data_IF_250219983171
#
_entry.id   IF_250219983171
#
_cell.length_a   1.000
_cell.length_b   1.000
_cell.length_c   1.000
_cell.angle_alpha   90.00
_cell.angle_beta   90.00
_cell.angle_gamma   90.00
#
_symmetry.space_group_name_H-M   'P 1'
#
loop_
_entity.id
_entity.type
_entity.pdbx_description
1 polymer ?
#
# COMPACT_ATOMS: atom_id res chain seq x y z
N UNK A 1 -0.78 -7.11 14.57
CA UNK A 1 -0.30 -7.35 13.08
C UNK A 1 -0.59 -8.49 12.45
N UNK A 2 -1.12 -8.40 11.23
CA UNK A 2 -1.49 -8.90 10.70
C UNK A 2 -0.63 -10.52 9.77
N UNK A 3 -1.47 -11.58 10.11
CA UNK A 3 -1.02 -12.75 9.37
C UNK A 3 -1.14 -12.59 8.05
N UNK A 4 0.08 -13.05 7.36
CA UNK A 4 1.01 -12.11 6.12
C UNK A 4 -0.31 -13.77 5.45
N UNK A 5 -0.21 -15.09 5.53
CA UNK A 5 -0.91 -16.09 5.00
C UNK A 5 -2.89 -15.32 5.38
N UNK A 6 -3.42 -14.48 5.90
CA UNK A 6 -4.41 -14.58 6.18
C UNK A 6 -4.79 -13.40 5.31
N UNK A 7 -4.02 -12.42 4.76
CA UNK A 7 -4.11 -11.36 3.31
C UNK A 7 -3.97 -11.88 2.20
N UNK A 8 -3.46 -12.69 1.63
CA UNK A 8 -3.49 -13.56 0.31
C UNK A 8 -4.94 -14.10 -0.22
N UNK A 9 -5.08 -13.22 -1.12
CA UNK A 9 -6.11 -13.17 -2.42
C UNK A 9 -7.18 -12.47 -1.49
N UNK A 10 -7.39 -11.09 -0.32
CA UNK A 10 -7.84 -10.45 0.58
C UNK A 10 -7.98 -9.12 -0.31
N UNK A 11 -8.80 -8.25 -0.56
CA UNK A 11 -9.19 -6.99 -0.66
C UNK A 11 -8.18 -6.32 0.81
N UNK A 12 -8.21 -4.70 0.26
CA UNK A 12 -7.84 -4.26 1.59
C UNK A 12 -9.25 -3.35 2.35
N UNK A 13 -10.10 -3.27 1.91
CA UNK A 13 -11.42 -2.95 2.62
C UNK A 13 -11.68 -4.29 3.62
N UNK A 14 -10.82 -5.42 3.38
CA UNK A 14 -11.45 -6.33 4.51
C UNK A 14 -10.40 -6.18 5.43
N UNK A 15 -9.64 -5.61 5.95
CA UNK A 15 -8.66 -4.89 6.82
C UNK A 15 -8.52 -3.82 7.84
N UNK A 16 -9.09 -2.55 6.40
CA UNK A 16 -8.80 -1.28 6.12
C UNK A 16 -9.95 -0.52 6.61
N UNK A 17 -10.60 0.94 7.37
CA UNK A 17 -11.67 1.49 6.92
C UNK A 17 -11.70 2.22 5.30
N UNK A 18 -12.83 2.15 5.00
CA UNK A 18 -13.12 2.25 3.54
C UNK A 18 -12.64 3.69 2.68
N UNK A 19 -12.19 4.38 3.97
CA UNK A 19 -11.09 5.93 3.53
C UNK A 19 -9.73 5.63 3.07
N UNK A 20 -9.04 4.86 4.62
CA UNK A 20 -7.68 4.38 3.96
C UNK A 20 -7.59 3.36 2.77
N UNK A 21 -8.43 2.33 2.96
CA UNK A 21 -8.18 1.19 1.36
C UNK A 21 -8.61 1.85 0.67
N UNK A 22 -9.38 3.42 0.37
CA UNK A 22 -9.35 3.90 -1.05
C UNK A 22 -8.01 5.10 -1.44
N UNK A 23 -7.18 5.37 -0.95
CA UNK A 23 -6.43 6.10 -0.06
C UNK A 23 -4.82 5.04 -0.75
N UNK A 24 -4.55 4.24 0.09
CA UNK A 24 -3.92 3.14 -0.63
C UNK A 24 -4.30 2.37 -1.69
N UNK A 25 -5.83 2.22 -2.29
CA UNK A 25 -5.92 1.54 -3.45
C UNK A 25 -5.70 2.44 -4.76
N UNK A 26 -6.05 3.64 -4.47
CA UNK A 26 -5.48 4.77 -5.45
C UNK A 26 -4.26 5.11 -5.45
N UNK A 27 -2.92 5.18 -5.23
CA UNK A 27 -1.57 5.10 -5.06
C UNK A 27 -1.25 4.08 -5.86
N UNK A 28 -1.78 2.58 -5.58
CA UNK A 28 -1.29 1.68 -5.86
C UNK A 28 -2.03 1.24 -7.53
N UNK A 29 -3.37 1.60 -7.77
CA UNK A 29 -3.31 2.24 -8.91
C UNK A 29 -2.85 2.68 -9.90
N UNK A 30 -2.61 3.97 -10.02
CA UNK A 30 -1.46 4.76 -10.41
C UNK A 30 -0.41 4.26 -10.68
N UNK A 31 0.12 3.83 -9.82
CA UNK A 31 1.48 2.93 -10.48
C UNK A 31 1.14 1.61 -10.75
N UNK A 32 0.55 1.13 -10.72
CA UNK A 32 -0.21 -0.05 -11.76
C UNK A 32 -0.32 0.65 -13.29
N UNK A 33 -1.37 1.64 -13.56
CA UNK A 33 -1.30 2.16 -15.11
C UNK A 33 -0.51 3.00 -15.26
N UNK A 34 0.50 3.44 -15.14
CA UNK A 34 1.52 4.49 -14.96
C UNK A 34 2.53 3.73 -15.47
N UNK A 35 3.21 2.60 -14.65
CA UNK A 35 4.46 1.62 -14.17
C UNK A 35 5.74 2.96 -13.42
N UNK A 36 5.12 3.76 -13.27
CA UNK A 36 6.14 4.63 -12.20
C UNK A 36 6.05 4.20 -10.98
N UNK A 37 6.73 4.12 -10.62
CA UNK A 37 6.83 4.23 -8.68
C UNK A 37 6.62 5.37 -7.80
N UNK A 38 5.92 5.05 -6.50
CA UNK A 38 5.96 6.69 -5.95
C UNK A 38 6.27 5.94 -4.20
N UNK A 39 6.64 7.32 -3.57
CA UNK A 39 6.83 7.68 -2.66
C UNK A 39 6.29 8.58 -1.84
N UNK A 40 5.33 8.09 -0.86
CA UNK A 40 4.33 9.16 -0.12
C UNK A 40 3.99 8.37 1.14
N UNK A 41 4.42 9.88 2.26
CA UNK A 41 4.10 9.95 3.42
C UNK A 41 2.13 9.72 3.64
N UNK A 42 1.41 8.37 4.08
CA UNK A 42 0.17 8.36 4.31
C UNK A 42 0.10 7.89 5.91
N UNK A 43 -1.60 7.84 6.22
CA UNK A 43 -1.66 7.45 7.59
C UNK A 43 -2.68 7.10 7.15
N UNK A 44 -3.23 5.93 8.36
CA UNK A 44 -4.08 4.43 8.75
C UNK A 44 -4.27 4.67 9.98
N UNK A 45 -6.07 4.59 10.19
CA UNK A 45 -6.52 4.40 11.76
C UNK A 45 -6.73 3.19 11.36
N UNK A 46 -5.99 2.46 12.48
CA UNK A 46 -5.87 0.87 13.23
C UNK A 46 -6.88 1.04 14.98
N UNK A 47 -8.36 0.80 14.49
CA UNK A 47 -9.37 0.83 15.83
C UNK A 47 -9.17 2.57 16.07
N UNK A 48 -8.48 3.06 17.34
CA UNK A 48 -8.56 4.55 17.56
C UNK A 48 -7.59 5.07 17.81
N UNK A 49 -6.36 4.20 17.17
CA UNK A 49 -5.09 4.94 16.67
C UNK A 49 -4.84 5.49 15.24
N UNK A 50 -4.64 6.58 14.82
CA UNK A 50 -4.02 7.35 14.09
C UNK A 50 -2.52 6.49 13.84
N UNK A 51 -1.66 5.82 12.40
CA UNK A 51 -0.53 5.47 12.30
C UNK A 51 0.22 6.26 10.99
N UNK A 52 0.99 6.92 11.38
CA UNK A 52 1.73 7.41 9.98
C UNK A 52 2.98 6.66 9.16
N UNK A 53 2.84 6.76 7.90
CA UNK A 53 3.62 5.71 7.02
C UNK A 53 4.74 6.03 6.13
N UNK A 54 5.74 5.84 6.02
CA UNK A 54 6.17 6.07 4.63
C UNK A 54 6.19 5.43 3.81
N UNK A 55 5.08 5.06 2.95
CA UNK A 55 4.93 4.29 1.73
C UNK A 55 5.66 4.56 0.26
N UNK A 56 6.70 3.25 0.22
CA UNK A 56 7.12 3.21 -1.63
C UNK A 56 6.03 2.15 -2.21
N UNK A 57 5.78 2.69 -3.31
CA UNK A 57 5.23 1.73 -4.12
C UNK A 57 6.34 1.12 -5.42
N UNK A 58 6.81 0.38 -6.25
CA UNK A 58 7.58 0.06 -7.61
C UNK A 58 6.32 -0.84 -8.46
N UNK A 59 6.90 -0.71 -9.29
CA UNK A 59 5.91 -1.87 -10.67
C UNK A 59 7.00 -2.96 -10.21
N UNK A 60 6.13 -3.72 -10.53
CA UNK A 60 6.67 -5.39 -10.58
C UNK A 60 6.72 -5.86 -12.21
N UNK A 61 7.68 -5.92 -12.97
CA UNK A 61 7.90 -6.61 -14.31
C UNK A 61 8.15 -7.56 -14.74
N UNK A 62 7.53 -8.17 -15.89
CA UNK A 62 8.04 -9.64 -16.57
C UNK A 62 9.52 -9.20 -16.88
N UNK A 63 10.17 -10.64 -17.54
CA UNK A 63 11.12 -10.28 -18.52
C UNK A 63 10.80 -10.00 -20.14
N UNK A 64 9.75 -9.28 -19.97
CA UNK A 64 9.30 -8.51 -21.41
C UNK A 64 9.04 -7.30 -21.07
N UNK A 65 9.27 -6.92 -19.74
CA UNK A 65 8.88 -5.46 -19.41
C UNK A 65 7.40 -5.32 -19.30
N UNK A 66 6.51 -6.10 -18.88
CA UNK A 66 5.24 -5.65 -19.10
C UNK A 66 5.32 -5.98 -17.06
N UNK A 67 4.39 -5.13 -16.96
CA UNK A 67 3.97 -4.97 -15.44
C UNK A 67 2.69 -6.10 -15.17
N UNK A 68 3.31 -7.34 -13.46
CA UNK A 68 2.67 -8.16 -13.64
C UNK A 68 2.35 -7.76 -12.27
N UNK A 69 2.10 -6.82 -11.47
CA UNK A 69 1.71 -6.60 -10.21
C UNK A 69 3.17 -5.24 -9.70
N UNK A 70 2.69 -5.07 -8.55
CA UNK A 70 3.38 -4.16 -7.81
C UNK A 70 4.13 -4.64 -6.88
N UNK A 71 5.12 -4.29 -6.09
CA UNK A 71 5.87 -4.46 -4.82
C UNK A 71 6.00 -2.93 -3.74
N UNK A 72 5.34 -3.48 -2.73
CA UNK A 72 5.15 -2.09 -1.54
C UNK A 72 5.88 -2.32 -0.98
N UNK A 73 6.72 -1.15 0.20
CA UNK A 73 7.47 -1.18 1.15
C UNK A 73 6.90 -0.29 2.69
N UNK A 74 6.82 -0.19 3.38
CA UNK A 74 5.85 0.53 4.42
C UNK A 74 7.28 0.56 5.68
N UNK A 75 7.08 2.00 5.90
CA UNK A 75 8.37 2.40 7.32
C UNK A 75 7.07 2.87 8.26
N UNK A 76 7.12 2.35 9.33
CA UNK A 76 6.25 3.18 10.49
C UNK A 76 7.15 4.14 10.72
N UNK A 77 6.53 5.46 10.89
CA UNK A 77 7.03 6.92 11.11
C UNK A 77 5.95 8.02 12.08
N UNK A 78 5.53 6.78 12.84
CA UNK A 78 4.52 7.82 13.73
C UNK A 78 5.26 8.48 14.43
N UNK A 79 6.37 7.78 15.47
CA UNK A 79 7.29 8.80 16.37
C UNK A 79 7.82 9.97 15.88
N UNK A 80 7.43 10.24 14.32
CA UNK A 80 8.68 11.24 13.63
C UNK A 80 7.15 12.72 13.33
N UNK A 81 5.91 12.46 13.73
CA UNK A 81 4.87 13.21 13.39
C UNK A 81 4.61 13.57 14.67
#
# INVERSE_FOLDING_TARGET
>A
VFDARAMVGRYEGEFLSYEDAQRLIAIKHQVLETGVGTREEIFITLGEEVRYYDLTVEPLRNRDGEIVGITCATMDISDRK
#
